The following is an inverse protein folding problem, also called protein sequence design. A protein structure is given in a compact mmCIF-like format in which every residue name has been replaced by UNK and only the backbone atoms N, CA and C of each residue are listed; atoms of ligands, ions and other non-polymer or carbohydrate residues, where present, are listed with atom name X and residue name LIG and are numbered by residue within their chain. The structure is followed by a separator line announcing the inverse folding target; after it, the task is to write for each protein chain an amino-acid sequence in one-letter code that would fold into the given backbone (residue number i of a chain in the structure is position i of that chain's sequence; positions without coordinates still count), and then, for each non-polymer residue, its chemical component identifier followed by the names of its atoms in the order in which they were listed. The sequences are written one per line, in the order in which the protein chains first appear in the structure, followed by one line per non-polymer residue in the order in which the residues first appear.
data_IF_384416059350
#
_entry.id   IF_384416059350
#
_cell.length_a   1.000
_cell.length_b   1.000
_cell.length_c   1.000
_cell.angle_alpha   90.00
_cell.angle_beta   90.00
_cell.angle_gamma   90.00
#
_symmetry.space_group_name_H-M   'P 1'
#
loop_
_entity.id
_entity.type
_entity.pdbx_description
1 polymer ?
#
# COMPACT_ATOMS: atom_id res chain seq x y z
N UNK A 1 13.00 -25.69 34.16
CA UNK A 1 12.56 -24.31 33.91
C UNK A 1 12.60 -23.82 32.58
N UNK A 2 13.31 -24.35 31.37
CA UNK A 2 13.24 -23.68 30.07
C UNK A 2 11.61 -24.06 29.99
N UNK A 3 11.04 -24.60 29.44
CA UNK A 3 9.77 -25.08 29.09
C UNK A 3 8.77 -23.85 29.67
N UNK A 4 8.35 -23.61 30.81
CA UNK A 4 7.46 -23.06 30.96
C UNK A 4 8.24 -21.11 30.68
N UNK A 5 9.34 -21.28 30.61
CA UNK A 5 10.02 -19.87 30.00
C UNK A 5 9.49 -19.24 28.79
N UNK A 6 9.21 -20.63 28.01
CA UNK A 6 9.00 -20.73 26.46
C UNK A 6 7.51 -20.77 26.18
N UNK A 7 6.86 -21.06 27.02
CA UNK A 7 5.32 -20.73 27.41
C UNK A 7 4.80 -19.52 27.58
N UNK A 8 5.64 -19.01 29.04
CA UNK A 8 5.53 -17.46 29.07
C UNK A 8 5.55 -16.73 27.73
N UNK A 9 6.73 -16.87 26.93
CA UNK A 9 7.25 -16.08 25.92
C UNK A 9 6.24 -16.17 24.70
N UNK A 10 5.78 -17.55 24.24
CA UNK A 10 4.52 -17.82 23.68
C UNK A 10 3.13 -16.99 23.62
N UNK A 11 3.20 -17.10 25.23
CA UNK A 11 1.47 -16.48 25.29
C UNK A 11 2.00 -14.95 25.41
N UNK A 12 2.63 -14.34 25.78
CA UNK A 12 3.14 -12.74 25.01
C UNK A 12 3.07 -12.71 24.16
N UNK A 13 3.42 -13.32 23.30
CA UNK A 13 3.47 -12.92 22.14
C UNK A 13 2.36 -12.97 21.30
N UNK A 14 1.20 -14.06 21.63
CA UNK A 14 0.40 -14.19 20.99
C UNK A 14 -1.15 -12.95 21.78
N UNK A 15 -0.37 -12.71 22.60
CA UNK A 15 -1.28 -11.49 23.63
C UNK A 15 -0.87 -10.02 22.85
N UNK A 16 0.73 -9.90 22.19
CA UNK A 16 0.51 -9.27 21.65
C UNK A 16 0.35 -8.48 19.69
N UNK A 17 0.62 -9.98 19.33
CA UNK A 17 -0.15 -10.16 18.01
C UNK A 17 -1.69 -9.56 18.06
N UNK A 18 -2.71 -10.13 19.58
CA UNK A 18 -3.82 -9.70 18.78
C UNK A 18 -4.06 -8.54 19.21
N UNK A 19 -3.54 -7.83 20.27
CA UNK A 19 -3.41 -6.65 19.63
C UNK A 19 -3.07 -5.34 18.83
N UNK A 20 -2.40 -6.30 18.16
CA UNK A 20 -2.16 -5.70 16.66
C UNK A 20 -2.82 -5.69 15.96
N UNK A 21 -3.34 -6.88 15.89
CA UNK A 21 -4.72 -7.44 15.01
C UNK A 21 -5.75 -6.74 15.29
N UNK A 22 -6.17 -6.01 16.17
CA UNK A 22 -7.07 -5.08 16.69
C UNK A 22 -6.67 -4.07 16.02
N UNK A 23 -6.13 -3.49 15.90
CA UNK A 23 -5.11 -1.58 15.82
C UNK A 23 -5.04 -2.03 14.62
N UNK A 24 -4.92 -2.94 13.64
CA UNK A 24 -4.70 -3.08 12.13
C UNK A 24 -6.34 -3.13 11.24
N UNK A 25 -7.34 -3.67 11.93
CA UNK A 25 -8.41 -4.02 11.85
C UNK A 25 -9.43 -2.86 12.15
N UNK A 26 -9.16 -1.98 13.20
CA UNK A 26 -10.30 -0.82 13.91
C UNK A 26 -9.89 0.39 13.72
N UNK A 27 -8.25 0.70 13.60
CA UNK A 27 -8.17 2.08 13.52
C UNK A 27 -7.95 2.57 12.34
N UNK A 28 -8.83 3.41 12.26
CA UNK A 28 -9.76 4.14 11.59
C UNK A 28 -8.54 5.47 10.56
N UNK A 29 -8.82 5.22 9.23
CA UNK A 29 -7.61 6.14 8.46
C UNK A 29 -8.15 6.61 7.55
N UNK A 30 -8.18 8.11 7.14
CA UNK A 30 -9.16 8.84 5.85
C UNK A 30 -8.35 8.57 5.21
N UNK A 31 -8.83 7.69 4.26
CA UNK A 31 -8.73 7.44 2.72
C UNK A 31 -8.91 8.40 1.50
N UNK A 32 -8.15 9.04 0.89
CA UNK A 32 -8.38 10.62 0.28
C UNK A 32 -7.19 10.06 -1.18
N UNK A 33 -7.91 10.44 -2.01
CA UNK A 33 -6.86 10.41 -3.68
C UNK A 33 -6.35 8.99 -3.94
N UNK A 34 -6.58 7.86 -3.57
CA UNK A 34 -6.40 6.86 -3.89
C UNK A 34 -6.42 6.46 -4.80
N UNK A 35 -5.58 6.79 -6.54
CA UNK A 35 -6.25 6.05 -7.33
C UNK A 35 -6.52 4.56 -7.53
N UNK A 36 -7.93 4.08 -7.97
CA UNK A 36 -8.46 2.87 -8.20
C UNK A 36 -9.15 2.33 -7.17
N UNK A 37 -9.61 3.16 -6.66
CA UNK A 37 -10.41 3.42 -5.05
C UNK A 37 -11.34 4.62 -5.12
N UNK A 38 -10.66 5.82 -4.93
CA UNK A 38 -11.39 7.15 -4.41
C UNK A 38 -12.03 7.40 -6.09
N UNK A 39 -11.62 7.54 -6.74
CA UNK A 39 -11.77 7.58 -8.20
C UNK A 39 -12.92 6.40 -8.74
N UNK A 40 -13.07 5.36 -8.27
CA UNK A 40 -13.59 4.12 -8.99
C UNK A 40 -14.78 4.16 -7.96
N UNK A 41 -15.41 4.84 -6.72
CA UNK A 41 -16.09 4.62 -6.04
C UNK A 41 -16.78 6.02 -5.95
N UNK A 42 -16.20 6.78 -6.86
CA UNK A 42 -16.86 8.59 -6.50
C UNK A 42 -17.11 9.20 -5.13
N UNK A 43 -15.61 8.79 -4.26
CA UNK A 43 -16.05 8.99 -3.31
C UNK A 43 -14.81 9.94 -2.85
N UNK A 44 -15.05 11.56 -2.32
CA UNK A 44 -13.60 12.12 -2.28
C UNK A 44 -12.40 11.59 -0.78
N UNK A 45 -13.35 11.08 0.72
CA UNK A 45 -12.66 10.11 1.92
C UNK A 45 -13.79 8.87 2.16
N UNK A 46 -13.08 8.04 2.49
CA UNK A 46 -13.38 6.71 2.69
C UNK A 46 -12.78 6.86 4.42
N UNK A 47 -13.70 5.94 5.37
CA UNK A 47 -13.41 5.69 6.45
C UNK A 47 -12.87 4.16 6.43
N UNK A 48 -12.08 4.10 6.58
CA UNK A 48 -10.84 3.02 6.32
C UNK A 48 -10.14 2.33 7.32
N UNK A 49 -9.78 1.03 7.22
CA UNK A 49 -8.84 0.96 8.33
C UNK A 49 -7.76 -0.29 7.52
N UNK A 50 -6.38 -0.46 7.90
CA UNK A 50 -4.86 -1.19 7.19
C UNK A 50 -5.66 -2.98 6.41
N UNK A 51 -7.05 -3.07 7.24
CA UNK A 51 -7.67 -4.42 6.67
C UNK A 51 -8.68 -3.72 5.40
N UNK A 52 -8.66 -2.54 5.28
CA UNK A 52 -9.30 -2.27 3.85
C UNK A 52 -8.62 -2.72 2.60
N UNK A 53 -7.26 -2.68 2.80
CA UNK A 53 -6.74 -2.68 1.73
C UNK A 53 -5.48 -4.17 1.70
N UNK A 54 -5.53 -4.88 2.94
CA UNK A 54 -5.10 -5.93 3.06
C UNK A 54 -6.03 -6.57 4.08
N UNK A 55 -6.91 -7.51 2.99
CA UNK A 55 -8.08 -8.01 3.78
C UNK A 55 -8.32 -9.75 4.01
N UNK A 56 -7.51 -10.13 3.22
CA UNK A 56 -6.97 -11.74 3.07
C UNK A 56 -6.64 -11.81 4.51
N UNK A 57 -7.29 -12.96 4.88
CA UNK A 57 -6.89 -13.63 6.15
C UNK A 57 -5.49 -14.17 6.34
N UNK A 58 -4.73 -14.19 7.13
CA UNK A 58 -3.20 -14.67 7.28
C UNK A 58 -2.08 -14.39 6.75
N UNK A 59 -2.64 -13.80 5.47
CA UNK A 59 -1.71 -13.13 4.26
C UNK A 59 -1.43 -11.42 4.12
N UNK A 60 -2.35 -11.18 4.58
CA UNK A 60 -2.23 -9.18 4.38
C UNK A 60 -2.29 -8.89 3.00
N UNK A 61 -2.84 -10.14 1.86
CA UNK A 61 -3.00 -9.89 0.44
C UNK A 61 -4.63 -8.57 0.35
N UNK A 62 -5.18 -8.32 -0.98
CA UNK A 62 -6.10 -7.95 -1.11
C UNK A 62 -7.25 -8.78 -1.54
N UNK A 63 -7.86 -9.23 -1.23
CA UNK A 63 -9.02 -10.13 -1.65
C UNK A 63 -9.53 -10.31 -2.80
N UNK A 64 -9.56 -9.29 -3.66
CA UNK A 64 -9.47 -8.87 -5.20
C UNK A 64 -8.42 -8.02 -5.61
N UNK A 65 -8.24 -8.12 -7.39
CA UNK A 65 -7.65 -7.67 -8.20
C UNK A 65 -8.13 -6.20 -7.91
N UNK A 66 -7.26 -5.34 -6.98
CA UNK A 66 -7.28 -4.01 -7.22
C UNK A 66 -5.74 -3.50 -7.04
N UNK A 67 -5.64 -3.25 -8.03
CA UNK A 67 -4.21 -2.36 -8.59
C UNK A 67 -4.70 -0.67 -7.71
N UNK A 68 -3.81 -0.36 -6.95
CA UNK A 68 -3.93 1.15 -5.94
C UNK A 68 -2.57 2.09 -6.59
N UNK A 69 -3.21 3.16 -7.01
CA UNK A 69 -2.25 4.57 -6.70
C UNK A 69 -2.21 5.08 -5.22
N UNK A 70 -1.46 5.01 -4.48
CA UNK A 70 -0.94 5.34 -3.01
C UNK A 70 -0.34 7.02 -3.14
N UNK A 71 0.75 7.01 -3.93
CA UNK A 71 1.24 8.22 -4.12
C UNK A 71 2.68 7.93 -4.12
N UNK A 72 2.84 6.19 -3.54
CA UNK A 72 4.19 6.08 -3.86
C UNK A 72 5.11 6.17 -4.80
N UNK A 73 4.86 6.24 -6.10
CA UNK A 73 5.08 6.11 -7.27
C UNK A 73 5.74 7.58 -7.54
N UNK A 74 4.63 8.51 -7.18
CA UNK A 74 5.20 9.54 -7.85
C UNK A 74 6.54 10.17 -7.33
N UNK A 75 7.22 11.18 -8.04
CA UNK A 75 8.32 11.22 -8.56
C UNK A 75 9.28 12.42 -7.37
N UNK A 76 8.13 12.85 -7.07
CA UNK A 76 8.09 13.63 -6.18
C UNK A 76 9.53 15.12 -6.23
N UNK A 77 10.17 15.80 -5.36
CA UNK A 77 11.17 16.49 -5.40
C UNK A 77 12.71 15.70 -5.17
N UNK A 78 13.03 14.95 -4.25
CA UNK A 78 14.15 13.82 -5.00
C UNK A 78 13.72 13.36 -6.37
N UNK A 79 14.82 13.48 -7.21
CA UNK A 79 15.24 13.26 -8.50
C UNK A 79 15.51 11.83 -8.93
N UNK A 80 14.62 10.58 -8.43
CA UNK A 80 15.12 9.57 -8.85
C UNK A 80 14.68 9.58 -10.15
N UNK A 81 15.35 8.77 -10.70
CA UNK A 81 15.38 8.06 -12.41
C UNK A 81 13.59 7.98 -12.56
N UNK A 82 12.75 8.42 -13.29
CA UNK A 82 11.19 9.03 -13.59
C UNK A 82 11.48 8.92 -15.12
N UNK A 83 10.04 8.41 -15.10
CA UNK A 83 9.10 8.27 -16.88
C UNK A 83 8.39 9.87 -16.65
N UNK A 84 8.40 10.14 -17.78
CA UNK A 84 7.48 11.55 -17.88
C UNK A 84 6.07 10.94 -18.81
N UNK A 85 5.54 10.43 -18.77
CA UNK A 85 4.01 9.77 -19.59
C UNK A 85 3.41 11.56 -19.78
N UNK A 86 3.07 11.36 -21.41
CA UNK A 86 2.36 12.40 -21.34
C UNK A 86 0.62 11.85 -22.45
N UNK A 87 -0.52 12.13 -21.21
CA UNK A 87 -1.57 11.47 -22.10
C UNK A 87 -2.37 11.91 -22.81
N UNK A 88 -2.16 11.26 -24.15
CA UNK A 88 -3.37 11.83 -25.72
C UNK A 88 -4.50 11.64 -25.78
N UNK A 89 -5.18 10.61 -24.88
CA UNK A 89 -6.36 10.44 -25.23
C UNK A 89 -7.27 10.10 -24.01
N UNK A 90 -8.92 9.89 -23.45
CA UNK A 90 -9.91 9.41 -22.85
C UNK A 90 -10.06 11.27 -21.61
N UNK A 91 -10.29 10.55 -20.70
CA UNK A 91 -10.51 11.49 -19.44
C UNK A 91 -8.88 12.14 -19.02
N UNK A 92 -8.22 11.70 -19.33
CA UNK A 92 -7.07 12.45 -18.76
C UNK A 92 -6.14 12.95 -19.83
N UNK A 93 -6.39 13.12 -20.70
CA UNK A 93 -5.85 13.79 -22.03
C UNK A 93 -5.38 15.13 -21.37
N UNK A 94 -4.35 15.77 -22.46
CA UNK A 94 -3.39 16.92 -21.82
C UNK A 94 -2.98 16.70 -20.58
N UNK A 95 -3.10 15.63 -19.73
CA UNK A 95 -2.21 15.85 -18.51
C UNK A 95 -0.43 15.10 -18.80
N UNK A 96 0.12 15.67 -17.63
CA UNK A 96 1.71 14.95 -17.85
C UNK A 96 1.42 14.12 -16.73
N UNK A 97 2.73 13.21 -16.21
CA UNK A 97 2.56 12.61 -15.18
C UNK A 97 4.23 12.15 -15.16
N UNK A 98 4.55 12.71 -13.74
CA UNK A 98 6.32 12.60 -13.09
C UNK A 98 6.15 11.35 -12.60
N UNK A 99 6.36 9.79 -12.98
CA UNK A 99 6.23 8.94 -11.90
C UNK A 99 7.98 8.05 -12.11
N UNK A 100 7.84 7.66 -10.65
CA UNK A 100 9.25 6.73 -10.68
C UNK A 100 8.84 5.48 -11.49
N UNK A 101 7.86 4.77 -11.07
CA UNK A 101 7.18 3.83 -12.09
C UNK A 101 5.95 4.07 -12.20
N UNK A 102 5.32 3.62 -13.70
CA UNK A 102 4.25 3.61 -14.47
C UNK A 102 3.32 2.82 -13.72
N UNK A 103 3.90 1.33 -13.65
CA UNK A 103 2.86 0.04 -12.69
C UNK A 103 1.87 -0.13 -13.86
N UNK A 104 0.76 -1.02 -13.68
CA UNK A 104 -0.03 -1.30 -14.46
C UNK A 104 -0.37 -0.50 -16.01
N UNK A 105 0.03 0.66 -15.83
CA UNK A 105 -0.06 1.70 -17.36
C UNK A 105 0.70 0.85 -18.53
N UNK A 106 2.33 0.59 -17.77
CA UNK A 106 2.76 -0.61 -18.82
C UNK A 106 2.17 -1.66 -19.53
N UNK A 107 1.18 -2.19 -18.81
CA UNK A 107 0.26 -3.61 -19.17
C UNK A 107 -0.63 -3.09 -19.85
N UNK A 108 -1.63 -2.03 -19.47
CA UNK A 108 -3.25 -1.70 -20.24
C UNK A 108 -2.97 -0.70 -21.06
N UNK A 109 -1.59 0.21 -21.25
CA UNK A 109 -1.52 1.19 -22.38
C UNK A 109 -2.80 2.58 -21.71
N UNK A 110 -3.23 2.64 -20.47
CA UNK A 110 -3.67 3.28 -20.34
C UNK A 110 -3.58 4.24 -18.71
N UNK A 111 -3.58 5.46 -19.36
CA UNK A 111 -3.29 6.85 -18.44
C UNK A 111 -3.95 6.70 -16.71
N UNK A 112 -5.51 6.17 -17.14
CA UNK A 112 -5.73 5.99 -15.66
C UNK A 112 -5.49 4.98 -14.66
N UNK A 113 -4.66 3.70 -15.20
CA UNK A 113 -3.07 3.18 -14.12
C UNK A 113 -2.22 3.75 -13.98
N UNK A 114 -1.72 4.87 -14.47
CA UNK A 114 -0.57 5.13 -13.82
C UNK A 114 -0.21 5.36 -12.58
N UNK A 115 0.70 4.49 -11.98
CA UNK A 115 1.15 4.68 -10.74
C UNK A 115 0.50 3.31 -10.11
N UNK A 116 -0.45 2.72 -10.52
CA UNK A 116 -1.07 1.85 -9.97
C UNK A 116 -0.48 0.45 -9.78
N UNK A 117 -0.36 0.04 -8.90
CA UNK A 117 0.63 -1.41 -8.07
C UNK A 117 -0.42 -2.16 -7.52
N UNK A 118 0.03 -3.20 -7.53
CA UNK A 118 -0.77 -4.31 -6.52
C UNK A 118 -0.19 -4.21 -5.09
N UNK A 119 -1.04 -4.16 -4.29
CA UNK A 119 -0.99 -4.02 -2.77
C UNK A 119 -0.16 -5.30 -2.62
N UNK A 120 1.09 -5.18 -1.55
CA UNK A 120 1.74 -6.42 -1.40
C UNK A 120 1.34 -7.29 -0.26
N UNK A 121 1.66 -8.76 -0.53
CA UNK A 121 1.89 -9.25 0.78
C UNK A 121 2.43 -9.30 1.91
N UNK A 122 1.61 -9.13 3.41
CA UNK A 122 1.99 -8.62 4.76
C UNK A 122 2.80 -9.86 5.74
N UNK A 123 2.39 -11.01 5.49
CA UNK A 123 2.99 -12.18 5.92
C UNK A 123 5.07 -12.11 5.48
N UNK A 124 5.39 -12.06 6.70
CA UNK A 124 6.57 -11.82 6.70
C UNK A 124 7.32 -10.32 6.53
N UNK A 125 6.66 -9.33 6.40
CA UNK A 125 7.03 -8.16 5.98
C UNK A 125 8.27 -7.21 6.76
N UNK A 126 8.22 -7.64 8.13
CA UNK A 126 9.42 -7.25 9.16
C UNK A 126 10.53 -7.32 8.20
N UNK A 127 11.35 -8.66 7.57
CA UNK A 127 12.90 -8.59 7.08
C UNK A 127 12.38 -8.57 5.56
N UNK A 128 11.73 -7.35 5.00
CA UNK A 128 11.42 -6.82 3.58
C UNK A 128 12.13 -5.74 3.92
N UNK A 129 12.61 -4.96 4.43
CA UNK A 129 13.16 -3.59 4.10
C UNK A 129 14.44 -3.59 3.32
N UNK A 130 14.13 -2.62 2.45
CA UNK A 130 13.68 -1.39 2.63
C UNK A 130 12.31 -1.58 1.89
N UNK A 131 11.25 -0.79 1.83
CA UNK A 131 9.98 -0.75 2.04
C UNK A 131 9.36 -0.20 0.66
N UNK A 132 7.83 -0.33 0.23
CA UNK A 132 7.32 0.22 -1.13
C UNK A 132 7.91 -0.56 -2.31
N UNK A 133 7.71 -0.46 -3.34
CA UNK A 133 8.13 -0.78 -4.68
C UNK A 133 9.17 -0.03 -5.13
N UNK A 134 9.58 1.43 -4.76
CA UNK A 134 10.91 2.35 -5.39
C UNK A 134 11.65 2.23 -3.73
N UNK A 135 11.63 0.96 -2.71
CA UNK A 135 12.20 1.46 -1.49
C UNK A 135 12.68 2.63 -0.75
N UNK A 136 11.91 3.53 -0.79
CA UNK A 136 11.46 4.84 -0.35
C UNK A 136 11.26 4.71 1.20
N UNK A 137 10.74 4.03 1.65
CA UNK A 137 10.71 3.79 3.32
C UNK A 137 11.79 2.77 3.88
N UNK A 138 12.37 3.07 4.83
CA UNK A 138 13.75 2.42 5.66
C UNK A 138 13.05 1.29 6.36
N UNK A 139 12.18 2.06 7.14
CA UNK A 139 11.45 1.56 8.41
C UNK A 139 10.14 0.82 8.15
N UNK A 140 9.29 -0.27 8.84
CA UNK A 140 8.22 -0.04 9.46
C UNK A 140 7.34 1.26 9.54
N UNK A 141 8.02 1.87 10.39
CA UNK A 141 7.16 3.21 11.15
C UNK A 141 7.09 4.08 9.54
N UNK A 142 8.11 4.32 9.03
CA UNK A 142 8.10 4.83 8.08
C UNK A 142 6.98 4.90 7.17
N UNK A 143 6.84 3.29 7.05
CA UNK A 143 5.62 2.79 5.96
C UNK A 143 3.82 3.25 6.78
N UNK A 144 4.29 2.98 8.21
CA UNK A 144 2.83 3.41 9.02
C UNK A 144 2.24 4.88 9.20
N UNK A 145 3.56 5.51 8.71
CA UNK A 145 3.58 7.36 9.01
C UNK A 145 3.75 8.25 7.72
N UNK A 146 3.69 6.76 6.14
CA UNK A 146 3.47 7.58 4.95
C UNK A 146 1.96 8.36 4.88
#
# INVERSE_FOLDING_TARGET
MERVARARRHCRLSKAIARGEKLFNTVKIDITGVGGLNDVLNQQRISGFCGTGHDAPNVGNHSVKAPLNIGVADAGTNRPPAFTLWCTSGPLAGKIFEVTDPGRALITGQCADIGKVKGPILRGLAARAPYFHNGSATTLLDVVNF
#
